data_IF_267404982583
#
_entry.id   IF_267404982583
#
_cell.length_a   1.000
_cell.length_b   1.000
_cell.length_c   1.000
_cell.angle_alpha   90.00
_cell.angle_beta   90.00
_cell.angle_gamma   90.00
#
_symmetry.space_group_name_H-M   'P 1'
#
loop_
_entity.id
_entity.type
_entity.pdbx_description
1 polymer ?
#
# COMPACT_ATOMS: atom_id res chain seq x y z
N UNK A 1 -8.16 25.48 -7.33
CA UNK A 1 -6.95 24.97 -8.40
C UNK A 1 -6.36 24.63 -7.34
N UNK A 2 -5.77 23.02 -7.51
CA UNK A 2 -5.05 22.48 -6.72
C UNK A 2 -3.28 22.91 -6.73
N UNK A 3 -3.43 23.47 -4.75
CA UNK A 3 -1.89 23.74 -4.55
C UNK A 3 -0.76 23.45 -5.34
N UNK A 4 -0.65 22.16 -5.98
CA UNK A 4 0.30 21.66 -6.68
C UNK A 4 0.49 21.15 -7.71
N UNK A 5 -0.54 22.56 -8.77
CA UNK A 5 -0.91 22.55 -9.77
C UNK A 5 -1.33 21.20 -10.62
N UNK A 6 -1.87 20.02 -10.07
CA UNK A 6 -2.09 18.66 -11.32
C UNK A 6 -3.30 19.27 -11.52
N UNK A 7 -3.93 18.59 -12.76
CA UNK A 7 -4.91 18.08 -12.98
C UNK A 7 -6.05 17.40 -12.10
N UNK A 8 -7.55 17.79 -11.60
CA UNK A 8 -8.06 16.80 -10.66
C UNK A 8 -7.84 15.19 -10.77
N UNK A 9 -7.26 14.53 -11.90
CA UNK A 9 -7.43 13.66 -12.44
C UNK A 9 -5.81 12.92 -12.52
N UNK A 10 -5.08 13.85 -12.01
CA UNK A 10 -3.85 13.29 -12.21
C UNK A 10 -2.97 13.38 -11.22
N UNK A 11 -2.14 11.77 -11.20
CA UNK A 11 -1.00 11.34 -10.38
C UNK A 11 -0.14 12.39 -9.91
N UNK A 12 1.00 12.48 -9.06
CA UNK A 12 2.03 12.91 -8.54
C UNK A 12 2.92 12.20 -9.39
N UNK A 13 4.15 12.01 -9.57
CA UNK A 13 5.48 11.07 -10.58
C UNK A 13 5.02 10.09 -9.44
N UNK A 14 5.05 8.90 -10.07
CA UNK A 14 5.64 7.66 -8.94
C UNK A 14 6.44 7.00 -9.76
N UNK A 15 7.70 6.31 -8.80
CA UNK A 15 8.36 5.40 -9.18
C UNK A 15 8.46 4.08 -8.22
N UNK A 16 8.81 2.86 -8.93
CA UNK A 16 8.99 1.98 -7.95
C UNK A 16 10.65 1.37 -8.21
N UNK A 17 11.57 1.51 -7.37
CA UNK A 17 12.26 0.74 -7.31
C UNK A 17 12.70 -0.30 -7.08
N UNK A 18 13.66 -1.33 -7.61
CA UNK A 18 13.46 -2.79 -7.00
C UNK A 18 14.88 -2.85 -6.83
N UNK A 19 14.29 -4.45 -5.48
CA UNK A 19 15.85 -4.86 -5.12
C UNK A 19 17.21 -4.04 -4.66
N UNK A 20 16.40 -3.08 -3.79
CA UNK A 20 17.16 -1.71 -3.24
C UNK A 20 17.37 -2.39 -1.78
N UNK A 21 17.19 -3.73 -0.89
CA UNK A 21 17.40 -3.78 -0.13
C UNK A 21 18.24 -5.27 -0.08
N UNK A 22 19.81 -5.31 -0.11
CA UNK A 22 20.47 -6.77 0.21
C UNK A 22 20.08 -7.72 0.47
N UNK A 23 19.57 -7.91 1.87
CA UNK A 23 19.08 -9.48 2.21
C UNK A 23 17.85 -9.88 2.43
N UNK A 24 16.60 -8.94 2.22
CA UNK A 24 15.45 -9.19 1.85
C UNK A 24 14.94 -9.71 0.60
N UNK A 25 14.35 -11.03 0.45
CA UNK A 25 13.74 -11.86 -0.14
C UNK A 25 13.20 -10.68 -1.68
N UNK A 26 12.04 -9.97 -1.00
CA UNK A 26 12.17 -8.63 -2.12
C UNK A 26 12.32 -7.48 -0.93
N UNK A 27 12.19 -6.38 -2.40
CA UNK A 27 12.18 -5.14 -1.76
C UNK A 27 11.76 -4.02 -3.31
N UNK A 28 10.96 -3.21 -2.47
CA UNK A 28 10.99 -2.08 -3.68
C UNK A 28 11.27 -0.64 -2.49
N UNK A 29 11.46 0.57 -3.07
CA UNK A 29 11.57 1.70 -2.94
C UNK A 29 10.25 2.43 -3.68
N UNK A 30 9.08 2.63 -3.00
CA UNK A 30 8.18 4.00 -3.80
C UNK A 30 8.54 5.37 -3.61
N UNK A 31 8.13 6.10 -4.63
CA UNK A 31 7.61 7.34 -4.62
C UNK A 31 6.85 8.10 -5.45
N UNK A 32 5.67 8.22 -4.54
CA UNK A 32 4.52 9.63 -5.03
C UNK A 32 4.30 10.90 -4.60
N UNK A 33 5.39 11.36 -5.64
CA UNK A 33 6.38 12.25 -5.28
C UNK A 33 7.10 12.96 -4.41
N UNK A 34 6.85 13.46 -3.58
CA UNK A 34 7.23 13.23 -2.07
C UNK A 34 7.37 12.33 -1.40
N UNK A 35 6.64 11.88 -1.09
CA UNK A 35 6.30 10.65 -0.56
C UNK A 35 6.97 9.35 -0.97
N UNK A 36 8.26 9.29 0.07
CA UNK A 36 8.77 7.86 0.26
C UNK A 36 8.82 6.57 1.16
N UNK A 37 8.59 5.64 0.62
CA UNK A 37 8.49 4.18 1.37
C UNK A 37 9.34 3.30 1.44
N UNK A 38 10.01 2.69 2.06
CA UNK A 38 10.73 1.68 1.66
C UNK A 38 10.31 0.33 2.34
N UNK A 39 10.08 -0.37 1.22
CA UNK A 39 9.39 -2.05 1.65
C UNK A 39 10.19 -2.95 1.20
N UNK A 40 10.15 -4.01 2.22
CA UNK A 40 11.14 -5.27 2.58
C UNK A 40 10.01 -6.46 2.40
N UNK A 41 9.99 -7.30 1.79
CA UNK A 41 9.31 -8.60 2.02
C UNK A 41 10.23 -9.67 2.18
N UNK A 42 9.83 -10.48 3.67
CA UNK A 42 10.79 -11.45 4.23
C UNK A 42 9.98 -12.59 4.42
N UNK A 43 10.76 -13.58 4.30
CA UNK A 43 10.14 -15.10 4.10
C UNK A 43 10.39 -15.54 5.53
N UNK A 44 9.72 -15.92 5.78
CA UNK A 44 9.51 -16.97 7.61
C UNK A 44 8.86 -17.82 7.21
N UNK A 45 9.83 -19.65 7.78
CA UNK A 45 9.56 -20.66 8.01
C UNK A 45 9.04 -20.93 9.42
N UNK A 46 8.70 -20.08 9.78
CA UNK A 46 7.45 -20.33 11.10
C UNK A 46 6.06 -19.78 10.48
N UNK A 47 5.49 -20.59 10.86
CA UNK A 47 3.40 -19.92 10.94
C UNK A 47 3.28 -19.52 12.38
N UNK A 48 2.32 -18.48 12.66
CA UNK A 48 1.62 -18.18 14.14
C UNK A 48 0.91 -19.34 14.44
N UNK A 49 1.14 -19.55 15.40
CA UNK A 49 1.23 -21.04 16.22
C UNK A 49 -1.07 -21.54 15.96
N UNK A 50 -1.50 -20.08 15.68
CA UNK A 50 -3.17 -20.89 15.02
C UNK A 50 -3.21 -21.15 14.22
N UNK A 51 -2.12 -21.22 13.08
CA UNK A 51 -2.12 -21.83 11.88
C UNK A 51 -1.99 -23.16 11.38
N UNK A 52 -0.66 -23.58 12.73
CA UNK A 52 -0.48 -24.61 12.52
C UNK A 52 -0.91 -25.81 12.18
N UNK A 53 -0.72 -26.83 11.42
CA UNK A 53 -1.67 -27.54 10.64
C UNK A 53 -2.69 -27.62 9.55
N UNK A 54 -2.78 -26.20 9.18
CA UNK A 54 -3.62 -25.68 8.68
C UNK A 54 -3.47 -25.80 7.14
N UNK A 55 -2.28 -26.48 6.52
CA UNK A 55 -1.71 -26.47 4.98
C UNK A 55 -2.00 -25.15 4.48
N UNK A 56 -1.72 -24.22 4.74
CA UNK A 56 -1.57 -22.70 4.01
C UNK A 56 -1.05 -21.87 5.09
N UNK A 57 -0.17 -20.71 3.92
CA UNK A 57 0.85 -19.96 4.63
C UNK A 57 -0.08 -18.46 4.87
N UNK A 58 0.43 -17.52 5.76
CA UNK A 58 0.27 -16.22 5.96
C UNK A 58 1.22 -14.94 5.30
N UNK A 59 0.37 -13.46 5.35
CA UNK A 59 1.06 -12.93 4.89
C UNK A 59 0.63 -11.63 5.94
N UNK A 60 1.52 -11.13 6.57
CA UNK A 60 1.51 -10.10 7.56
C UNK A 60 2.20 -8.79 7.02
N UNK A 61 2.03 -7.51 7.70
CA UNK A 61 2.68 -6.45 7.65
C UNK A 61 2.98 -5.80 8.97
N UNK A 62 4.06 -5.22 8.64
CA UNK A 62 4.66 -4.22 9.47
C UNK A 62 4.60 -2.45 8.96
N UNK A 63 3.96 -1.29 9.63
CA UNK A 63 4.04 -0.13 9.12
C UNK A 63 4.89 0.92 10.63
N UNK A 64 5.53 1.46 9.63
CA UNK A 64 6.47 2.81 11.00
C UNK A 64 6.48 4.02 10.07
N UNK A 65 6.87 4.62 10.72
CA UNK A 65 7.29 6.10 10.10
C UNK A 65 8.55 6.88 10.92
N UNK A 66 9.47 6.94 9.81
CA UNK A 66 10.85 7.46 10.61
C UNK A 66 10.47 9.03 11.50
N UNK A 67 11.50 9.36 12.32
CA UNK A 67 11.00 10.38 12.93
C UNK A 67 10.85 11.69 12.65
N UNK A 68 12.20 11.83 11.24
CA UNK A 68 11.75 12.94 9.96
C UNK A 68 11.18 12.32 8.72
N UNK A 69 10.04 11.82 9.20
CA UNK A 69 10.13 11.58 8.05
C UNK A 69 8.10 12.80 7.34
N UNK A 70 8.32 13.45 8.61
CA UNK A 70 7.63 14.66 8.72
C UNK A 70 8.09 15.76 9.09
N UNK A 71 7.52 17.37 8.51
CA UNK A 71 8.04 18.16 8.91
C UNK A 71 8.73 18.75 10.23
N UNK A 72 7.78 18.44 11.82
CA UNK A 72 8.27 18.01 12.75
C UNK A 72 9.11 16.77 13.37
N UNK A 73 9.60 16.49 14.16
CA UNK A 73 10.63 15.17 14.60
C UNK A 73 8.89 14.61 15.75
N UNK A 74 8.46 13.83 15.07
CA UNK A 74 8.09 12.91 15.56
C UNK A 74 8.74 11.63 16.94
N UNK A 75 7.71 10.89 18.04
CA UNK A 75 8.51 10.17 18.63
C UNK A 75 8.57 8.76 17.90
N UNK A 76 9.64 8.37 17.63
CA UNK A 76 9.32 6.37 17.93
C UNK A 76 8.95 5.88 18.83
N UNK A 77 7.89 4.98 18.27
CA UNK A 77 6.43 4.24 18.60
C UNK A 77 7.20 3.13 19.68
N UNK A 78 8.67 2.82 19.45
CA UNK A 78 9.08 1.68 20.29
C UNK A 78 9.74 2.42 21.30
N UNK A 79 10.13 3.51 21.42
CA UNK A 79 10.35 4.24 22.51
C UNK A 79 9.24 4.94 23.48
N UNK A 80 7.99 4.60 22.80
CA UNK A 80 6.62 4.94 23.34
C UNK A 80 6.30 3.48 24.39
N UNK A 81 6.98 2.42 24.17
CA UNK A 81 6.22 1.19 24.16
C UNK A 81 5.28 0.41 23.94
N UNK A 82 4.19 1.28 23.03
CA UNK A 82 3.27 1.02 21.95
C UNK A 82 2.85 1.58 21.03
N UNK A 83 2.52 0.77 19.82
CA UNK A 83 2.20 1.23 18.51
C UNK A 83 0.56 2.20 18.75
N UNK A 84 0.21 3.33 18.01
CA UNK A 84 -0.35 3.98 17.53
C UNK A 84 -1.70 3.36 17.17
N UNK A 85 -3.04 3.37 17.12
CA UNK A 85 -4.24 2.92 16.79
C UNK A 85 -4.09 3.04 15.06
N UNK A 86 -3.71 4.20 14.59
CA UNK A 86 -3.45 4.24 12.86
C UNK A 86 -2.02 3.39 12.60
N UNK A 87 -1.07 3.31 13.30
CA UNK A 87 -0.32 2.13 12.85
C UNK A 87 -0.29 0.91 12.76
N UNK A 88 -1.31 0.60 13.81
CA UNK A 88 -1.86 -0.99 14.07
C UNK A 88 -2.95 -0.83 12.53
N UNK A 89 -3.89 -0.11 12.29
CA UNK A 89 -4.98 -0.03 11.61
C UNK A 89 -4.59 -0.19 9.77
N UNK A 90 -3.06 0.68 9.61
CA UNK A 90 -2.62 0.53 8.56
C UNK A 90 -2.15 -0.83 8.03
N UNK A 91 -0.63 -1.59 9.07
CA UNK A 91 -0.75 -2.93 9.34
C UNK A 91 -1.60 -3.58 9.15
N UNK A 92 -2.87 -3.74 9.24
CA UNK A 92 -3.57 -4.71 8.93
C UNK A 92 -4.53 -4.41 7.87
N UNK A 93 -4.33 -3.46 7.35
CA UNK A 93 -4.67 -2.95 5.83
C UNK A 93 -4.47 -3.72 4.82
N UNK A 94 -2.62 -3.11 4.77
CA UNK A 94 -1.52 -4.05 4.12
C UNK A 94 -1.81 -5.42 4.06
N UNK A 95 -1.95 -5.85 5.11
CA UNK A 95 -1.96 -7.48 5.06
C UNK A 95 -2.91 -7.97 4.54
N UNK A 96 -4.41 -7.15 5.41
CA UNK A 96 -5.14 -7.80 4.08
C UNK A 96 -5.66 -7.66 2.59
N UNK A 97 -4.82 -6.65 2.14
CA UNK A 97 -4.50 -6.27 0.73
C UNK A 97 -3.84 -7.12 -0.13
N UNK A 98 -2.86 -7.71 0.46
CA UNK A 98 -1.69 -8.68 0.27
C UNK A 98 -2.54 -10.24 0.06
N UNK A 99 -3.35 -10.75 1.53
CA UNK A 99 -3.89 -11.76 1.19
C UNK A 99 -4.47 -12.09 0.65
N UNK A 100 -5.54 -10.57 0.20
CA UNK A 100 -6.71 -10.74 -1.17
C UNK A 100 -6.66 -11.28 -2.37
N UNK A 101 -4.97 -10.96 -2.73
CA UNK A 101 -4.45 -11.42 -3.94
C UNK A 101 -3.62 -12.71 -3.89
N UNK A 102 -3.37 -13.42 -3.26
CA UNK A 102 -2.52 -14.49 -3.12
C UNK A 102 -3.20 -15.71 -2.72
N UNK A 103 -2.77 -17.16 -3.39
CA UNK A 103 -3.20 -18.07 -2.68
C UNK A 103 -1.99 -19.02 -1.62
N UNK A 104 -3.09 -19.01 -0.58
CA UNK A 104 -2.57 -19.10 1.23
C UNK A 104 -1.83 -20.53 1.15
N UNK A 105 -2.93 -21.50 0.19
CA UNK A 105 -2.35 -22.82 0.27
C UNK A 105 -1.33 -23.08 -0.96
N UNK A 106 -1.28 -22.90 -1.76
CA UNK A 106 0.14 -22.39 -2.66
C UNK A 106 1.26 -21.96 -2.09
N UNK A 107 1.04 -21.18 -1.32
CA UNK A 107 2.35 -20.59 -0.21
C UNK A 107 2.76 -21.81 0.46
N UNK A 108 1.92 -22.48 0.63
CA UNK A 108 2.63 -23.71 1.88
C UNK A 108 2.49 -23.24 3.46
N UNK A 109 3.30 -24.08 4.24
CA UNK A 109 3.02 -23.44 5.84
C UNK A 109 4.42 -22.46 6.28
N UNK A 110 4.29 -21.62 5.95
CA UNK A 110 5.33 -20.22 5.62
C UNK A 110 4.38 -18.70 5.84
N UNK A 111 5.29 -17.95 6.46
CA UNK A 111 4.82 -16.61 6.39
C UNK A 111 5.72 -15.56 5.98
N UNK A 112 4.67 -15.01 5.30
CA UNK A 112 6.02 -13.69 4.61
C UNK A 112 5.40 -12.29 5.10
N UNK A 113 6.50 -11.90 6.31
CA UNK A 113 6.27 -9.96 6.83
C UNK A 113 6.93 -9.37 5.70
N UNK A 114 5.58 -8.15 6.10
CA UNK A 114 6.33 -7.01 4.78
C UNK A 114 6.15 -6.02 5.71
N UNK A 115 7.51 -5.45 5.80
CA UNK A 115 7.44 -4.22 6.19
C UNK A 115 7.65 -3.16 5.59
N UNK A 116 7.17 -1.87 5.56
CA UNK A 116 6.84 -0.45 5.44
C UNK A 116 7.48 0.49 6.18
N UNK A 117 8.87 1.17 5.75
CA UNK A 117 9.35 2.28 7.02
C UNK A 117 9.17 3.87 5.85
N UNK A 118 7.73 4.25 6.30
CA UNK A 118 8.05 5.60 5.31
C UNK A 118 9.22 6.53 6.11
N UNK A 119 9.76 6.74 5.12
CA UNK A 119 11.46 7.91 4.90
C UNK A 119 10.90 9.06 4.95
N UNK A 120 10.11 9.67 4.32
CA UNK A 120 9.01 10.81 3.88
C UNK A 120 7.55 10.91 3.41
N UNK A 121 6.80 11.44 4.30
CA UNK A 121 5.39 11.84 4.17
C UNK A 121 5.14 13.05 3.50
N UNK A 122 4.12 13.16 2.21
CA UNK A 122 3.66 14.12 2.00
C UNK A 122 2.29 13.44 1.43
N UNK A 123 1.27 12.64 2.03
CA UNK A 123 -0.06 12.10 1.96
C UNK A 123 0.42 11.15 1.18
N UNK A 124 -1.29 9.85 1.18
CA UNK A 124 -1.12 8.77 0.83
C UNK A 124 0.36 7.81 1.15
N UNK A 125 0.67 7.80 2.61
CA UNK A 125 1.48 6.94 3.26
C UNK A 125 1.06 5.74 2.32
N UNK A 126 -0.09 5.47 3.01
CA UNK A 126 -0.89 4.10 3.27
C UNK A 126 -0.88 3.93 1.88
N UNK A 127 -1.75 4.31 0.68
CA UNK A 127 -1.72 3.88 -0.37
C UNK A 127 -0.59 3.33 -0.90
N UNK A 128 0.60 4.02 -1.00
CA UNK A 128 2.00 3.90 -1.55
C UNK A 128 2.46 2.17 -0.56
N UNK A 129 2.71 2.39 0.31
CA UNK A 129 3.31 1.14 0.91
C UNK A 129 2.54 0.17 0.17
N UNK A 130 0.61 -0.09 0.12
CA UNK A 130 -0.02 -1.30 -0.59
C UNK A 130 1.05 -1.05 -1.60
N UNK A 131 0.89 -0.71 -2.83
CA UNK A 131 1.15 -0.19 -3.74
C UNK A 131 2.99 -1.11 -4.05
N UNK A 132 3.73 -0.88 -3.33
CA UNK A 132 5.02 -1.01 -3.39
C UNK A 132 5.17 -2.55 -2.36
N UNK A 133 4.20 -2.58 -1.73
CA UNK A 133 4.09 -4.08 -1.09
C UNK A 133 3.97 -5.15 -1.91
N UNK A 134 3.36 -5.07 -2.88
CA UNK A 134 2.97 -5.67 -4.17
C UNK A 134 4.22 -6.11 -4.61
N UNK A 135 4.94 -4.98 -5.08
CA UNK A 135 6.38 -5.27 -5.88
C UNK A 135 7.28 -5.91 -5.15
N UNK A 136 7.39 -5.95 -3.83
CA UNK A 136 8.21 -6.62 -2.31
C UNK A 136 8.00 -7.86 -2.53
N UNK A 137 6.36 -8.19 -2.60
CA UNK A 137 6.07 -9.49 -2.01
C UNK A 137 6.22 -10.75 -3.79
N UNK A 138 6.17 -10.00 -4.98
CA UNK A 138 6.30 -10.25 -6.78
C UNK A 138 7.77 -10.83 -6.13
N UNK A 139 8.79 -10.04 -5.71
CA UNK A 139 10.19 -10.46 -6.11
C UNK A 139 10.78 -11.60 -4.80
N UNK A 140 9.66 -11.43 -3.69
CA UNK A 140 9.99 -12.46 -2.73
C UNK A 140 9.56 -13.91 -3.53
N UNK A 141 8.12 -14.07 -3.85
CA UNK A 141 8.16 -14.86 -4.43
C UNK A 141 8.49 -15.63 -6.03
N UNK A 142 8.92 -15.08 -6.52
CA UNK A 142 9.97 -15.11 -7.06
C UNK A 142 11.48 -15.24 -7.00
N UNK A 143 11.83 -15.06 -6.05
CA UNK A 143 12.94 -15.57 -5.21
C UNK A 143 12.52 -17.54 -4.68
N UNK A 144 11.68 -17.50 -3.94
CA UNK A 144 11.35 -18.68 -3.66
C UNK A 144 11.05 -19.81 -4.45
N UNK A 145 10.11 -19.04 -5.53
CA UNK A 145 10.25 -20.16 -7.12
C UNK A 145 11.68 -20.41 -7.32
N UNK A 146 12.55 -19.49 -7.87
CA UNK A 146 13.83 -19.73 -8.23
C UNK A 146 14.03 -21.17 -7.00
N UNK A 147 14.08 -21.04 -6.12
CA UNK A 147 14.92 -22.53 -4.91
C UNK A 147 13.60 -23.52 -4.73
N UNK A 148 12.82 -23.69 -6.03
CA UNK A 148 12.04 -24.86 -5.42
C UNK A 148 11.28 -25.10 -4.51
N UNK A 149 10.77 -23.90 -3.66
CA UNK A 149 10.11 -23.55 -1.97
C UNK A 149 8.56 -23.54 -2.87
N UNK A 150 8.33 -23.45 -3.62
CA UNK A 150 6.90 -23.32 -4.35
C UNK A 150 7.04 -23.78 -5.75
N UNK A 151 5.89 -24.67 -5.93
CA UNK A 151 5.29 -25.10 -7.48
C UNK A 151 4.81 -24.69 -8.57
N UNK A 152 4.15 -23.63 -8.04
CA UNK A 152 3.32 -22.98 -8.76
C UNK A 152 3.67 -20.98 -8.65
N UNK A 153 2.22 -20.34 -8.81
CA UNK A 153 2.49 -19.36 -8.77
C UNK A 153 1.03 -18.52 -7.76
N UNK A 154 1.09 -18.48 -7.03
CA UNK A 154 0.93 -18.07 -5.65
C UNK A 154 0.02 -16.39 -6.00
N UNK A 155 0.41 -15.86 -6.73
CA UNK A 155 0.07 -14.91 -7.02
C UNK A 155 -0.54 -14.36 -7.98
N UNK A 156 -2.27 -14.07 -7.61
CA UNK A 156 -3.04 -14.18 -8.77
C UNK A 156 -3.81 -12.81 -9.47
N UNK A 157 -3.49 -12.23 -8.69
CA UNK A 157 -3.69 -10.61 -9.55
C UNK A 157 -2.56 -9.47 -9.15
N UNK A 158 -3.03 -7.84 -9.53
CA UNK A 158 -2.16 -7.20 -8.94
C UNK A 158 -3.04 -7.04 -7.81
N UNK A 159 -2.60 -5.98 -7.03
CA UNK A 159 -2.98 -4.74 -5.74
C UNK A 159 -2.34 -3.38 -5.61
N UNK A 160 -3.12 -2.79 -6.15
CA UNK A 160 -2.44 -1.00 -5.82
C UNK A 160 -3.93 -0.07 -5.10
N UNK A 161 -3.30 0.78 -4.19
CA UNK A 161 -4.23 1.80 -3.40
C UNK A 161 -4.04 3.34 -3.78
N UNK A 162 -4.78 4.03 -3.97
CA UNK A 162 -4.19 5.78 -4.00
C UNK A 162 -5.68 6.42 -3.44
N UNK A 163 -5.64 7.03 -2.84
CA UNK A 163 -6.11 8.72 -2.02
C UNK A 163 -7.15 9.10 -3.18
N UNK A 164 -8.03 9.63 -2.96
CA UNK A 164 -8.79 10.25 -3.47
C UNK A 164 -9.90 11.43 -2.84
N UNK A 165 -10.35 12.76 -2.94
CA UNK A 165 -10.81 13.70 -2.00
C UNK A 165 -11.90 13.96 -2.83
N UNK A 166 -12.73 15.36 -1.67
CA UNK A 166 -13.14 16.02 -2.71
C UNK A 166 -12.66 17.86 -1.67
N UNK A 167 -11.78 18.43 -2.72
CA UNK A 167 -11.32 19.73 -2.25
C UNK A 167 -12.08 20.63 -3.12
N UNK A 168 -12.60 21.69 -2.12
CA UNK A 168 -13.44 22.57 -2.77
C UNK A 168 -14.42 22.42 -3.57
N UNK A 169 -15.27 21.34 -3.13
CA UNK A 169 -16.24 21.13 -4.44
C UNK A 169 -15.79 19.57 -5.53
N UNK A 170 -14.51 19.79 -5.63
CA UNK A 170 -14.19 18.76 -6.63
C UNK A 170 -13.54 17.57 -6.42
N UNK A 171 -13.74 16.53 -7.27
CA UNK A 171 -13.45 15.28 -6.74
C UNK A 171 -11.49 15.38 -7.40
N UNK A 172 -10.79 15.05 -6.60
CA UNK A 172 -9.02 14.96 -6.79
C UNK A 172 -9.22 13.43 -6.52
N UNK A 173 -7.62 13.02 -7.68
CA UNK A 173 -7.08 12.48 -7.24
C UNK A 173 -5.68 12.04 -6.83
N UNK A 174 -5.03 11.22 -5.76
CA UNK A 174 -3.89 11.71 -5.13
C UNK A 174 -3.85 12.72 -4.42
N UNK A 175 -4.28 12.49 -3.35
CA UNK A 175 -3.90 13.72 -2.53
C UNK A 175 -2.25 14.15 -1.88
N UNK A 176 -1.81 15.19 -1.79
CA UNK A 176 -0.86 15.24 -1.30
C UNK A 176 -1.07 15.96 0.24
N UNK A 177 -0.10 16.13 0.96
CA UNK A 177 -0.58 16.41 2.32
C UNK A 177 -1.04 17.83 2.43
N UNK A 178 -0.44 18.80 1.32
CA UNK A 178 -1.37 20.03 1.60
C UNK A 178 -3.30 20.22 1.31
N UNK A 179 -3.70 18.99 -0.01
CA UNK A 179 -4.88 19.10 -0.07
C UNK A 179 -5.45 17.95 1.42
N UNK A 180 -4.90 17.08 1.30
CA UNK A 180 -5.33 15.73 2.78
C UNK A 180 -5.77 16.51 3.69
N UNK A 181 -4.86 17.40 4.03
CA UNK A 181 -5.34 18.41 5.57
C UNK A 181 -6.82 19.19 5.49
N UNK A 182 -6.94 19.89 4.30
CA UNK A 182 -7.86 20.82 3.81
C UNK A 182 -8.85 20.17 3.26
N UNK A 183 -9.26 19.20 3.11
CA UNK A 183 -10.00 18.21 2.13
C UNK A 183 -11.33 18.41 3.19
N UNK A 184 -12.46 18.58 2.64
CA UNK A 184 -13.72 18.32 2.69
C UNK A 184 -14.25 16.70 3.17
N UNK A 185 -13.47 15.71 2.04
CA UNK A 185 -13.72 14.71 2.37
C UNK A 185 -12.15 13.97 2.10
N UNK A 186 -12.06 13.05 2.41
CA UNK A 186 -10.64 11.95 2.23
C UNK A 186 -11.02 10.45 2.12
N UNK A 187 -10.64 9.67 0.85
CA UNK A 187 -11.01 8.44 0.60
C UNK A 187 -10.09 7.96 0.13
N UNK A 188 -9.50 6.55 0.76
CA UNK A 188 -8.64 5.84 0.12
C UNK A 188 -9.33 3.92 -0.22
N UNK A 189 -8.80 4.15 -1.88
CA UNK A 189 -9.71 2.98 -2.08
C UNK A 189 -7.90 1.87 -2.13
N UNK A 190 -8.12 0.68 -2.17
CA UNK A 190 -7.40 -0.47 -2.66
C UNK A 190 -8.45 -1.55 -3.41
N UNK A 191 -7.65 -1.90 -4.75
CA UNK A 191 -7.95 -2.21 -5.40
C UNK A 191 -7.14 -3.75 -6.05
N UNK A 192 -7.49 -4.44 -6.95
CA UNK A 192 -7.10 -5.78 -7.87
C UNK A 192 -6.82 -4.59 -9.16
N UNK A 193 -5.57 -5.35 -9.67
CA UNK A 193 -5.53 -5.50 -10.94
C UNK A 193 -6.82 -5.72 -11.85
N UNK A 194 -7.57 -6.31 -12.04
CA UNK A 194 -8.46 -6.76 -12.40
C UNK A 194 -10.03 -6.22 -11.98
N UNK A 195 -10.05 -4.88 -11.54
CA UNK A 195 -10.38 -3.72 -11.14
C UNK A 195 -11.89 -4.15 -9.72
N UNK A 196 -11.55 -4.75 -9.35
CA UNK A 196 -12.12 -5.51 -8.63
C UNK A 196 -12.00 -4.89 -6.50
N UNK A 197 -12.70 -4.73 -5.69
CA UNK A 197 -12.60 -3.12 -4.90
C UNK A 197 -11.88 -4.73 -3.72
N UNK A 198 -10.98 -3.91 -2.60
CA UNK A 198 -10.49 -4.39 -1.58
C UNK A 198 -10.87 -4.15 -0.26
N UNK A 199 -10.91 -3.00 -0.59
CA UNK A 199 -11.15 -2.06 0.83
C UNK A 199 -11.77 -0.78 0.14
N UNK A 200 -12.26 0.40 0.71
CA UNK A 200 -12.51 1.38 0.33
C UNK A 200 -13.10 2.22 2.19
N UNK A 201 -12.18 3.47 2.35
CA UNK A 201 -12.04 4.11 3.30
C UNK A 201 -12.51 5.35 3.28
N UNK A 202 -13.58 5.59 3.76
CA UNK A 202 -13.75 7.55 3.35
C UNK A 202 -14.56 8.06 4.68
N UNK A 203 -13.89 9.29 4.27
CA UNK A 203 -14.01 10.38 5.95
C UNK A 203 -15.09 11.57 5.32
N UNK A 204 -15.55 11.88 6.04
CA UNK A 204 -15.84 13.53 5.92
C UNK A 204 -15.60 14.30 6.68
N UNK A 205 -14.76 15.10 6.68
CA UNK A 205 -14.17 15.92 7.18
C UNK A 205 -14.65 16.88 8.02
N UNK A 206 -15.77 18.01 7.21
CA UNK A 206 -16.12 19.01 6.93
C UNK A 206 -17.69 18.62 7.04
N UNK A 207 -18.84 18.30 5.80
CA UNK A 207 -19.67 17.69 5.40
C UNK A 207 -20.14 16.29 4.80
N UNK A 208 -20.78 15.67 5.05
CA UNK A 208 -20.97 14.61 4.39
C UNK A 208 -21.22 14.29 3.23
N UNK A 209 -20.37 13.55 2.43
CA UNK A 209 -20.28 13.56 0.91
C UNK A 209 -21.57 12.78 0.14
N UNK A 210 -22.26 12.83 -0.95
CA UNK A 210 -23.62 12.76 -1.37
C UNK A 210 -22.71 11.35 -2.04
N UNK A 211 -23.82 10.14 -2.53
CA UNK A 211 -23.80 8.81 -3.80
C UNK A 211 -22.57 9.27 -4.79
N UNK A 212 -23.29 10.83 -5.62
CA UNK A 212 -22.78 11.49 -7.08
C UNK A 212 -21.20 11.26 -6.84
N UNK A 213 -20.74 12.07 -5.54
CA UNK A 213 -19.23 12.53 -5.26
C UNK A 213 -18.76 11.42 -5.08
N UNK A 214 -19.36 9.89 -4.00
CA UNK A 214 -18.40 9.37 -3.88
C UNK A 214 -18.19 8.09 -5.24
N UNK A 215 -19.15 7.94 -6.07
CA UNK A 215 -19.03 7.36 -7.16
C UNK A 215 -17.78 8.47 -8.09
N UNK A 216 -18.19 9.22 -8.02
CA UNK A 216 -16.66 10.26 -8.96
C UNK A 216 -15.35 9.80 -8.18
N UNK A 217 -15.43 9.72 -6.43
CA UNK A 217 -14.09 9.41 -6.26
C UNK A 217 -13.41 8.01 -6.83
N UNK A 218 -14.60 6.99 -7.03
CA UNK A 218 -14.50 6.23 -6.99
C UNK A 218 -13.95 5.82 -8.63
N UNK A 219 -14.31 6.76 -9.41
CA UNK A 219 -14.09 6.66 -10.84
C UNK A 219 -12.47 7.07 -11.22
N UNK A 220 -12.77 7.96 -10.26
CA UNK A 220 -10.90 8.84 -10.27
C UNK A 220 -10.05 7.49 -9.77
N UNK A 221 -10.41 7.07 -8.16
CA UNK A 221 -9.50 5.85 -8.00
C UNK A 221 -9.32 4.78 -9.17
N UNK A 222 -10.44 4.12 -10.24
CA UNK A 222 -10.56 3.47 -11.09
C UNK A 222 -8.93 3.50 -11.72
N UNK A 223 -9.29 5.10 -12.53
CA UNK A 223 -7.89 5.67 -13.22
C UNK A 223 -6.60 5.48 -12.45
N UNK A 224 -6.80 5.81 -11.66
CA UNK A 224 -5.15 5.85 -10.38
C UNK A 224 -4.83 4.36 -9.96
N UNK A 225 -5.42 3.60 -9.73
CA UNK A 225 -5.31 2.38 -9.64
C UNK A 225 -4.50 1.57 -11.08
N UNK A 226 -5.52 1.86 -12.37
CA UNK A 226 -4.82 1.46 -13.31
C UNK A 226 -3.16 2.02 -14.10
N UNK A 227 -3.05 3.13 -13.47
CA UNK A 227 -2.18 3.79 -13.75
C UNK A 227 -0.74 2.81 -12.83
N UNK A 228 -1.10 2.62 -11.54
CA UNK A 228 -0.31 1.90 -10.48
C UNK A 228 -0.13 0.65 -10.97
N UNK A 229 -0.54 0.12 -11.39
CA UNK A 229 -0.94 -1.36 -11.99
C UNK A 229 0.01 -1.82 -12.90
N UNK A 230 -0.08 -0.51 -14.00
CA UNK A 230 0.65 -0.47 -15.42
C UNK A 230 2.19 -0.01 -14.77
N UNK A 231 2.28 0.86 -14.15
CA UNK A 231 3.64 1.04 -13.53
C UNK A 231 4.52 -0.39 -12.26
N UNK A 232 3.62 -1.03 -11.77
CA UNK A 232 3.93 -2.33 -10.92
C UNK A 232 4.26 -3.33 -12.06
N UNK A 233 3.62 -3.34 -13.34
CA UNK A 233 3.83 -4.73 -14.32
C UNK A 233 5.66 -4.14 -15.45
N UNK A 234 5.49 -2.69 -15.03
CA UNK A 234 6.74 -2.24 -15.64
C UNK A 234 8.06 -2.43 -15.29
N UNK A 235 7.56 -2.18 -13.61
CA UNK A 235 8.91 -2.55 -12.56
C UNK A 235 9.81 -4.02 -12.25
N UNK A 236 8.26 -5.13 -12.82
CA UNK A 236 8.57 -6.16 -12.38
C UNK A 236 9.04 -6.90 -14.01
N UNK A 237 9.16 -6.24 -14.80
CA UNK A 237 9.28 -7.04 -16.48
C UNK A 237 11.10 -6.94 -16.57
#
# INVERSE_FOLDING_TARGET
>A
MRPSRRQPDELRAVSLERSVVKYAEGSCLVKFGDTHVLVTATLEDRLPPWLKGQARGWITAEYGMLPRATLERTRREASAGKQSGRTVEIQRLIGRSLRAIVDLEALGERQITVDCDVIQADGGTRTASITAAWVALHDCLAWMKKRQMISGDPLRDHVAAISCGICAGTAVLDLDYAEDSEADTDANFVMTGSGRIVEVQGTAEKTPFTEEEFLSLLALARKGVGKLVDLQKMAVM
#
